data_IF_428143060213
#
_entry.id   IF_428143060213
#
_cell.length_a   1.000
_cell.length_b   1.000
_cell.length_c   1.000
_cell.angle_alpha   90.00
_cell.angle_beta   90.00
_cell.angle_gamma   90.00
#
_symmetry.space_group_name_H-M   'P 1'
#
loop_
_entity.id
_entity.type
_entity.pdbx_description
1 polymer ?
#
# COMPACT_ATOMS: atom_id res chain seq x y z
N UNK A 1 8.23 13.84 -12.80
CA UNK A 1 9.52 12.94 -12.28
C UNK A 1 8.78 12.09 -11.00
N UNK A 2 8.83 11.01 -11.11
CA UNK A 2 8.32 10.04 -9.88
C UNK A 2 9.68 10.01 -8.94
N UNK A 3 9.65 10.95 -7.98
CA UNK A 3 11.04 11.18 -7.23
C UNK A 3 11.07 9.53 -6.13
N UNK A 4 9.96 9.37 -5.97
CA UNK A 4 9.62 8.06 -5.17
C UNK A 4 9.92 6.97 -5.76
N UNK A 5 9.31 6.41 -6.88
CA UNK A 5 9.75 5.45 -7.69
C UNK A 5 11.55 5.29 -7.73
N UNK A 6 11.97 6.43 -7.94
CA UNK A 6 13.41 6.40 -8.09
C UNK A 6 14.71 6.37 -6.97
N UNK A 7 13.92 6.56 -6.01
CA UNK A 7 14.32 6.86 -4.35
C UNK A 7 14.33 5.25 -4.23
N UNK A 8 13.13 4.48 -4.14
CA UNK A 8 13.01 3.18 -3.89
C UNK A 8 13.39 2.18 -4.91
N UNK A 9 14.24 2.54 -6.05
CA UNK A 9 14.62 1.76 -6.94
C UNK A 9 16.79 1.73 -6.97
N UNK A 10 16.51 2.81 -6.07
CA UNK A 10 18.43 3.12 -5.56
C UNK A 10 18.39 2.59 -4.25
N UNK A 11 17.52 2.21 -3.45
CA UNK A 11 17.57 1.76 -2.35
C UNK A 11 17.70 0.16 -2.47
N UNK A 12 17.07 -0.43 -3.31
CA UNK A 12 17.26 -1.67 -3.62
C UNK A 12 18.34 -1.92 -4.41
N UNK A 13 19.46 -0.94 -5.14
CA UNK A 13 20.51 -0.82 -5.47
C UNK A 13 20.34 -0.99 -7.65
N UNK A 14 18.79 -1.27 -7.66
CA UNK A 14 18.70 -1.63 -9.13
C UNK A 14 18.53 -0.47 -9.95
N UNK A 15 19.53 -0.48 -11.71
CA UNK A 15 19.74 0.56 -12.51
C UNK A 15 18.37 0.15 -13.24
N UNK A 16 18.58 1.51 -13.87
CA UNK A 16 17.07 1.75 -14.94
C UNK A 16 17.25 0.81 -16.13
N UNK A 17 18.16 0.41 -16.26
CA UNK A 17 18.60 -1.04 -17.39
C UNK A 17 17.90 -2.17 -16.34
N UNK A 18 18.14 -2.73 -15.82
CA UNK A 18 17.74 -4.47 -14.76
C UNK A 18 16.56 -3.45 -14.57
N UNK A 19 15.79 -2.60 -14.19
CA UNK A 19 14.49 -2.32 -13.94
C UNK A 19 13.91 -2.50 -15.21
N UNK A 20 13.94 -1.86 -16.16
CA UNK A 20 13.26 -1.66 -17.95
C UNK A 20 13.63 -3.43 -18.19
N UNK A 21 14.67 -4.15 -17.99
CA UNK A 21 14.44 -5.33 -18.32
C UNK A 21 13.91 -6.53 -17.36
N UNK A 22 13.98 -6.33 -15.99
CA UNK A 22 12.56 -6.50 -15.10
C UNK A 22 11.60 -6.91 -15.43
N UNK A 23 11.07 -5.54 -15.98
CA UNK A 23 9.81 -4.99 -16.72
C UNK A 23 9.39 -5.66 -18.27
N UNK A 24 10.39 -6.14 -18.93
CA UNK A 24 10.20 -6.56 -20.00
C UNK A 24 9.96 -5.88 -21.14
N UNK A 25 11.33 -4.80 -21.02
CA UNK A 25 11.34 -3.59 -22.05
C UNK A 25 12.73 -4.02 -22.40
N UNK A 26 13.34 -3.73 -24.02
CA UNK A 26 14.01 -4.00 -24.76
C UNK A 26 15.68 -2.99 -24.00
N UNK A 27 15.13 -1.75 -23.70
CA UNK A 27 15.61 -0.35 -23.63
C UNK A 27 15.84 0.16 -22.40
N UNK A 28 16.66 0.48 -21.69
CA UNK A 28 16.53 1.51 -20.42
C UNK A 28 15.65 2.71 -20.33
N UNK A 29 15.21 3.06 -21.84
CA UNK A 29 14.64 4.13 -21.92
C UNK A 29 13.03 3.90 -21.61
N UNK A 30 12.57 2.64 -21.86
CA UNK A 30 11.39 2.15 -22.04
C UNK A 30 10.66 2.63 -20.51
N UNK A 31 11.90 2.23 -19.49
CA UNK A 31 11.73 2.18 -17.64
C UNK A 31 12.02 3.62 -17.33
N UNK A 32 13.23 4.77 -17.66
CA UNK A 32 12.85 6.21 -18.02
C UNK A 32 12.20 6.81 -18.31
N UNK A 33 11.21 6.73 -19.20
CA UNK A 33 10.23 7.35 -19.73
C UNK A 33 8.92 7.38 -18.65
N UNK A 34 8.77 6.31 -17.70
CA UNK A 34 8.10 6.17 -16.55
C UNK A 34 8.36 6.66 -15.67
N UNK A 35 9.59 6.77 -15.37
CA UNK A 35 10.46 6.94 -13.72
C UNK A 35 10.30 8.64 -14.08
N UNK A 36 10.44 9.14 -15.33
CA UNK A 36 10.34 10.78 -15.03
C UNK A 36 8.48 11.31 -15.45
N UNK A 37 7.56 10.42 -15.82
CA UNK A 37 6.75 10.78 -15.75
C UNK A 37 6.26 11.14 -17.21
N UNK A 38 6.99 10.77 -18.24
CA UNK A 38 6.71 10.85 -19.36
C UNK A 38 5.71 10.23 -20.14
N UNK A 39 5.82 9.26 -19.61
CA UNK A 39 4.48 7.87 -19.92
C UNK A 39 4.13 7.53 -18.80
N UNK A 40 2.57 7.35 -18.67
CA UNK A 40 1.76 6.87 -18.11
C UNK A 40 2.30 5.09 -17.97
N UNK A 41 1.80 4.98 -16.29
CA UNK A 41 2.17 3.87 -15.65
C UNK A 41 0.64 3.41 -15.77
N UNK A 42 0.38 2.17 -16.01
CA UNK A 42 -0.97 1.61 -15.99
C UNK A 42 -1.22 0.28 -14.98
N UNK A 43 -2.19 -0.05 -14.13
CA UNK A 43 -1.99 -1.32 -13.38
C UNK A 43 -1.21 -2.23 -13.39
N UNK A 44 -1.01 -2.97 -14.61
CA UNK A 44 -0.31 -3.79 -14.42
C UNK A 44 1.41 -3.84 -14.45
N UNK A 45 1.74 -2.66 -14.99
CA UNK A 45 3.21 -1.90 -14.87
C UNK A 45 3.22 -1.55 -13.15
N UNK A 46 2.61 -0.76 -13.11
CA UNK A 46 2.14 -0.61 -11.36
C UNK A 46 2.45 -1.88 -10.40
N UNK A 47 1.60 -2.89 -10.66
CA UNK A 47 2.03 -3.76 -10.40
C UNK A 47 3.09 -4.86 -9.87
N UNK A 48 3.85 -4.96 -11.32
CA UNK A 48 5.43 -5.67 -11.78
C UNK A 48 6.12 -4.46 -11.15
N UNK A 49 5.88 -3.25 -10.86
CA UNK A 49 7.06 -2.62 -10.30
C UNK A 49 7.20 -2.66 -9.04
N UNK A 50 5.46 -3.01 -8.04
CA UNK A 50 5.29 -3.33 -6.86
C UNK A 50 6.45 -4.73 -6.38
N UNK A 51 6.26 -5.82 -7.66
CA UNK A 51 6.91 -7.10 -6.87
C UNK A 51 8.11 -6.47 -7.13
N UNK A 52 9.12 -6.12 -7.72
CA UNK A 52 10.12 -6.00 -8.11
C UNK A 52 10.70 -4.63 -7.11
N UNK A 53 10.35 -3.72 -6.83
CA UNK A 53 10.53 -3.52 -5.66
C UNK A 53 10.36 -3.89 -4.08
N UNK A 54 9.26 -5.20 -4.13
CA UNK A 54 8.95 -5.40 -2.85
C UNK A 54 7.98 -4.49 -1.98
N UNK A 55 7.78 -3.31 -2.15
CA UNK A 55 6.92 -2.36 -1.85
C UNK A 55 5.11 -2.54 -2.59
N UNK A 56 4.11 -1.81 -1.60
CA UNK A 56 3.13 -2.01 -2.11
C UNK A 56 2.60 -0.88 -3.19
N UNK A 57 1.72 -1.21 -4.24
CA UNK A 57 1.51 -0.48 -5.25
C UNK A 57 1.06 1.59 -4.44
N UNK A 58 0.57 1.29 -3.43
CA UNK A 58 -0.18 2.45 -2.62
C UNK A 58 0.90 3.26 -2.16
N UNK A 59 1.75 2.07 -1.36
CA UNK A 59 3.34 2.95 -1.00
C UNK A 59 4.15 3.73 -2.29
N UNK A 60 4.26 2.88 -3.09
CA UNK A 60 5.16 3.67 -4.58
C UNK A 60 4.54 4.55 -5.15
N UNK A 61 3.46 5.02 -5.91
CA UNK A 61 2.55 5.33 -6.21
C UNK A 61 1.45 6.57 -5.77
N UNK A 62 0.37 6.61 -4.72
CA UNK A 62 0.12 7.21 -3.49
C UNK A 62 1.20 8.12 -2.65
N UNK A 63 1.07 9.57 -2.86
CA UNK A 63 1.45 9.65 -1.46
C UNK A 63 0.12 10.17 -0.84
N UNK A 64 0.11 10.19 0.71
CA UNK A 64 -0.65 10.44 1.44
C UNK A 64 -1.23 11.97 1.41
N UNK A 65 -0.83 13.08 0.02
CA UNK A 65 -0.87 13.90 -0.17
C UNK A 65 -2.26 14.16 -0.18
N UNK A 66 -3.22 13.13 -0.56
CA UNK A 66 -4.98 13.05 -0.46
C UNK A 66 -5.66 13.96 0.76
N UNK A 67 -4.92 13.96 1.48
CA UNK A 67 -5.35 14.44 2.92
C UNK A 67 -5.40 16.05 3.32
N UNK A 68 -4.95 16.73 2.17
CA UNK A 68 -4.75 18.26 1.95
C UNK A 68 -5.90 18.60 1.51
N UNK A 69 -6.95 17.79 1.09
CA UNK A 69 -8.43 18.21 1.20
C UNK A 69 -9.35 18.38 2.41
N UNK A 70 -9.36 19.25 3.45
CA UNK A 70 -10.00 19.56 4.63
C UNK A 70 -11.36 19.03 4.28
N UNK A 71 -11.55 17.56 4.80
CA UNK A 71 -13.19 17.10 5.33
C UNK A 71 -13.39 18.24 6.15
N UNK A 72 -14.29 19.40 6.19
CA UNK A 72 -14.78 20.45 6.96
C UNK A 72 -15.40 19.74 7.80
N UNK A 73 -14.74 18.79 9.15
CA UNK A 73 -15.76 18.86 10.35
C UNK A 73 -16.27 20.17 10.70
N UNK A 74 -17.05 20.68 10.83
CA UNK A 74 -17.46 21.86 11.26
C UNK A 74 -17.17 21.68 13.02
N UNK A 75 -16.34 22.25 13.32
CA UNK A 75 -16.21 22.67 14.69
C UNK A 75 -15.51 23.72 14.84
N UNK A 76 -15.72 25.22 15.14
CA UNK A 76 -15.28 26.31 15.47
C UNK A 76 -14.28 26.11 16.70
N UNK A 77 -13.33 26.89 16.40
CA UNK A 77 -12.33 28.07 16.85
C UNK A 77 -11.28 27.81 18.13
N UNK A 78 -10.50 28.31 17.74
CA UNK A 78 -9.06 29.06 19.02
C UNK A 78 -8.21 28.44 19.86
N UNK A 79 -7.65 27.94 19.25
CA UNK A 79 -5.91 29.09 19.96
C UNK A 79 -4.54 28.42 19.54
N UNK A 80 -3.98 29.61 18.95
CA UNK A 80 -2.63 28.97 18.66
C UNK A 80 -1.78 28.96 19.71
N UNK A 81 -0.99 27.55 19.68
CA UNK A 81 0.41 27.51 20.13
C UNK A 81 0.43 25.95 20.72
N UNK A 82 -0.58 25.09 20.41
CA UNK A 82 -0.44 23.30 20.89
C UNK A 82 -0.77 22.85 19.76
N UNK A 83 -0.85 23.36 18.54
CA UNK A 83 -1.07 22.81 16.94
C UNK A 83 -0.16 21.92 16.58
N UNK A 84 1.33 22.40 16.75
CA UNK A 84 2.35 21.46 16.50
C UNK A 84 2.15 20.09 16.24
N UNK A 85 2.00 19.60 17.84
CA UNK A 85 1.46 18.31 18.45
C UNK A 85 0.48 17.33 17.94
N UNK A 86 -0.80 18.39 17.78
CA UNK A 86 -1.69 18.15 17.83
C UNK A 86 -2.25 17.17 15.89
N UNK A 87 -1.45 18.45 15.79
CA UNK A 87 -1.34 17.88 14.03
C UNK A 87 -0.86 16.82 13.29
N UNK A 88 0.37 16.29 14.12
CA UNK A 88 1.60 14.76 14.23
C UNK A 88 0.72 13.71 14.84
N UNK A 89 -0.13 14.01 15.82
CA UNK A 89 -1.01 12.90 16.63
C UNK A 89 -2.22 12.66 14.98
N UNK A 90 -2.60 13.44 14.80
CA UNK A 90 -4.00 13.48 13.84
C UNK A 90 -3.96 12.80 12.75
N UNK A 91 -2.41 13.57 12.40
CA UNK A 91 -1.81 13.18 10.97
C UNK A 91 -1.76 11.09 11.36
N UNK A 92 -0.86 11.16 12.24
CA UNK A 92 -1.04 9.45 12.46
C UNK A 92 -1.59 8.78 12.48
N UNK A 93 -2.89 9.05 13.39
CA UNK A 93 -4.21 8.66 13.69
C UNK A 93 -4.74 8.17 12.72
N UNK A 94 -5.01 9.03 11.39
CA UNK A 94 -5.35 9.53 10.17
C UNK A 94 -4.86 8.58 9.99
N UNK A 95 -3.42 8.62 9.07
CA UNK A 95 -2.64 7.35 8.03
C UNK A 95 -2.85 5.93 8.59
N UNK A 96 -3.05 5.74 10.67
CA UNK A 96 -3.26 4.47 10.86
C UNK A 96 -4.60 3.59 10.31
N UNK A 97 -6.06 5.01 10.55
CA UNK A 97 -7.47 4.67 10.18
C UNK A 97 -7.50 4.62 8.88
N UNK A 98 -6.91 4.96 8.30
CA UNK A 98 -6.48 4.70 6.30
C UNK A 98 -5.86 3.08 6.33
N UNK A 99 -4.56 3.15 6.88
CA UNK A 99 -4.35 1.74 6.59
C UNK A 99 -5.46 0.73 6.98
N UNK A 100 -6.13 1.12 8.05
CA UNK A 100 -6.62 -0.27 8.71
C UNK A 100 -8.59 -0.38 7.58
N UNK A 101 -8.76 0.56 6.94
CA UNK A 101 -9.33 0.61 6.25
C UNK A 101 -9.41 -0.26 4.96
N UNK A 102 -7.69 0.34 4.30
CA UNK A 102 -7.29 -0.52 3.33
C UNK A 102 -7.24 -2.36 3.64
N UNK A 103 -6.66 -2.55 4.73
CA UNK A 103 -6.57 -3.59 5.32
C UNK A 103 -7.83 -4.64 5.29
N UNK A 104 -8.86 -4.02 5.59
CA UNK A 104 -10.13 -4.66 6.47
C UNK A 104 -10.61 -5.07 4.32
N UNK A 105 -10.28 -4.14 3.65
CA UNK A 105 -10.62 -4.53 1.63
C UNK A 105 -9.74 -5.79 1.87
N UNK A 106 -8.36 -5.93 1.80
CA UNK A 106 -7.85 -6.75 1.04
C UNK A 106 -8.01 -8.18 2.19
N UNK A 107 -8.12 -7.60 3.38
CA UNK A 107 -8.67 -9.20 4.04
C UNK A 107 -10.17 -9.65 3.51
N UNK A 108 -10.98 -9.16 2.96
CA UNK A 108 -12.24 -9.48 2.28
C UNK A 108 -12.24 -9.89 1.51
N UNK A 109 -10.94 -9.15 0.25
CA UNK A 109 -10.67 -10.25 -1.55
C UNK A 109 -9.79 -11.56 -1.07
N UNK A 110 -9.37 -11.69 -0.01
CA UNK A 110 -8.13 -12.65 -0.07
C UNK A 110 -9.31 -13.65 0.72
N UNK A 111 -10.46 -13.51 1.53
CA UNK A 111 -11.19 -14.43 1.90
C UNK A 111 -11.88 -14.37 0.97
N UNK A 112 -12.83 -14.29 -0.17
CA UNK A 112 -13.29 -14.30 -0.76
C UNK A 112 -12.26 -15.26 -2.00
N UNK A 113 -10.90 -15.15 -1.88
CA UNK A 113 -10.36 -15.91 -2.60
C UNK A 113 -9.93 -17.18 -2.49
N UNK A 114 -9.82 -17.50 -0.90
CA UNK A 114 -10.04 -18.59 -0.23
C UNK A 114 -10.75 -19.34 -0.25
N UNK A 115 -12.26 -18.93 -0.42
CA UNK A 115 -13.86 -19.20 -0.45
C UNK A 115 -13.89 -20.20 -1.62
N UNK A 116 -13.25 -19.11 -2.71
CA UNK A 116 -13.47 -20.01 -4.15
C UNK A 116 -12.64 -20.82 -3.98
N UNK A 117 -11.12 -20.90 -3.64
CA UNK A 117 -9.79 -22.20 -4.17
C UNK A 117 -10.63 -23.39 -2.88
N UNK A 118 -11.07 -23.22 -2.35
CA UNK A 118 -12.01 -23.95 -1.03
C UNK A 118 -12.78 -24.80 -1.72
N UNK A 119 -13.84 -23.91 -2.68
CA UNK A 119 -14.65 -24.85 -3.27
C UNK A 119 -14.60 -25.31 -3.99
N UNK A 120 -13.21 -25.09 -5.04
CA UNK A 120 -12.68 -25.88 -6.28
C UNK A 120 -11.74 -27.00 -5.67
N UNK A 121 -10.97 -27.03 -4.69
CA UNK A 121 -9.63 -27.88 -4.48
C UNK A 121 -10.65 -29.26 -3.98
N UNK A 122 -11.49 -29.08 -2.95
CA UNK A 122 -12.21 -30.54 -2.16
C UNK A 122 -11.30 -30.85 -0.77
N UNK A 123 -9.98 -30.73 -1.60
CA UNK A 123 -8.84 -30.95 -0.17
C UNK A 123 -8.48 -29.52 0.39
N UNK A 124 -8.71 -29.07 1.54
CA UNK A 124 -8.37 -27.99 2.58
C UNK A 124 -7.37 -28.18 2.93
N UNK A 125 -6.67 -29.27 2.59
CA UNK A 125 -5.04 -29.44 3.20
C UNK A 125 -4.02 -29.29 2.09
N UNK A 126 -4.33 -28.66 0.61
CA UNK A 126 -3.55 -28.14 -0.11
C UNK A 126 -2.80 -27.49 0.18
N UNK A 127 -1.54 -27.05 -0.01
CA UNK A 127 -0.58 -26.17 0.06
C UNK A 127 -1.28 -24.82 -0.22
N UNK A 128 -1.75 -24.20 -1.67
CA UNK A 128 -1.78 -23.05 -2.04
C UNK A 128 -3.16 -22.35 -0.76
N UNK A 129 -4.63 -23.49 -0.40
CA UNK A 129 -5.36 -22.95 0.64
C UNK A 129 -4.55 -23.07 2.07
N UNK A 130 -3.79 -24.09 2.44
CA UNK A 130 -2.72 -23.59 3.61
C UNK A 130 -2.05 -21.76 3.64
N UNK A 131 -1.60 -21.66 2.37
CA UNK A 131 -0.90 -20.78 2.27
C UNK A 131 -1.52 -19.02 2.12
N UNK A 132 -2.66 -19.33 1.66
CA UNK A 132 -3.67 -18.23 1.73
C UNK A 132 -4.65 -18.10 3.00
N UNK A 133 -4.17 -19.35 3.52
CA UNK A 133 -5.55 -19.24 5.52
C UNK A 133 -4.31 -18.36 6.28
N UNK A 134 -2.99 -18.87 6.24
CA UNK A 134 -1.70 -18.26 6.81
C UNK A 134 -1.56 -16.85 6.35
N UNK A 135 -1.60 -16.45 4.91
CA UNK A 135 -1.77 -14.87 4.88
C UNK A 135 -3.01 -14.02 5.29
N UNK A 136 -4.18 -14.27 5.49
CA UNK A 136 -5.33 -14.00 6.24
C UNK A 136 -5.02 -13.70 7.33
N UNK A 137 -4.78 -14.78 8.23
CA UNK A 137 -4.43 -14.92 9.83
C UNK A 137 -3.84 -13.66 10.04
N UNK A 138 -2.34 -13.45 9.37
CA UNK A 138 -1.70 -12.25 9.45
C UNK A 138 -2.04 -10.92 9.07
N UNK A 139 -3.13 -10.70 8.41
CA UNK A 139 -3.55 -9.52 7.69
C UNK A 139 -4.61 -9.24 9.01
N UNK A 140 -5.33 -10.44 9.43
CA UNK A 140 -6.80 -10.66 10.35
C UNK A 140 -5.43 -9.79 11.46
N UNK A 141 -4.66 -10.21 11.97
CA UNK A 141 -3.39 -9.99 13.44
C UNK A 141 -3.41 -8.53 13.07
N UNK A 142 -2.45 -8.23 12.04
CA UNK A 142 -2.11 -6.61 11.74
C UNK A 142 -3.51 -5.72 12.13
N UNK A 143 -4.92 -6.07 11.35
CA UNK A 143 -5.60 -5.36 11.69
C UNK A 143 -6.44 -4.87 12.96
N UNK A 144 -6.33 -6.50 14.03
CA UNK A 144 -6.39 -6.52 15.36
C UNK A 144 -5.61 -5.61 16.18
N UNK A 145 -4.42 -5.84 15.72
CA UNK A 145 -3.24 -4.82 16.63
C UNK A 145 -3.47 -3.36 16.34
N UNK A 146 -3.89 -2.98 14.90
CA UNK A 146 -4.05 -1.50 14.66
C UNK A 146 -5.58 -1.33 15.53
N UNK A 147 -6.19 -1.58 15.46
CA UNK A 147 -7.79 -1.82 16.11
C UNK A 147 -7.57 -1.48 17.31
N UNK A 148 -6.63 -1.95 18.59
CA UNK A 148 -6.53 -2.14 19.40
C UNK A 148 -5.70 -1.19 19.90
N UNK A 149 -4.75 -0.76 19.38
CA UNK A 149 -3.77 0.40 19.74
C UNK A 149 -4.26 1.75 19.76
N UNK A 150 -5.78 1.96 18.28
CA UNK A 150 -6.28 3.26 18.65
C UNK A 150 -7.40 2.94 19.83
N UNK A 151 -8.07 1.93 19.79
CA UNK A 151 -9.18 2.01 21.57
C UNK A 151 -7.95 2.41 22.34
N UNK A 152 -7.10 1.80 22.78
CA UNK A 152 -6.12 2.45 24.07
C UNK A 152 -5.91 4.10 23.66
N UNK A 153 -6.07 4.40 23.25
CA UNK A 153 -5.54 5.91 22.75
C UNK A 153 -6.50 6.76 23.73
N UNK A 154 -8.00 6.39 23.67
CA UNK A 154 -9.54 6.76 24.09
C UNK A 154 -10.03 6.66 25.17
#
# INVERSE_FOLDING_TARGET
MHEKLKNLRLKKGITQEEMAIKLGYKYASGYNQLENGKRKINIEIARKISLILEEPVEVIFFDNKAADQPIVLLNDVKNNDTNKLIDSVQIKNNEKYYEMVVLKEVIEETRGELNDLVAVKQNHLSEDVLSLSRKLDNLIYRYMTLQTNLKSKA
#
